data_IF_425670676292
#
_entry.id   IF_425670676292
#
_cell.length_a   1.000
_cell.length_b   1.000
_cell.length_c   1.000
_cell.angle_alpha   90.00
_cell.angle_beta   90.00
_cell.angle_gamma   90.00
#
_symmetry.space_group_name_H-M   'P 1'
#
loop_
_entity.id
_entity.type
_entity.pdbx_description
1 polymer ?
#
# COMPACT_ATOMS: atom_id res chain seq x y z
N UNK A 1 11.90 12.51 12.88
CA UNK A 1 12.10 13.31 12.19
C UNK A 1 11.57 14.06 11.38
N UNK A 2 11.21 15.48 11.37
CA UNK A 2 10.95 16.43 10.41
C UNK A 2 11.74 17.38 9.71
N UNK A 3 11.55 17.93 9.00
CA UNK A 3 12.65 18.70 7.51
C UNK A 3 11.61 20.48 8.30
N UNK A 4 12.24 21.10 8.41
CA UNK A 4 11.91 22.78 8.20
C UNK A 4 12.54 23.30 6.90
N UNK A 5 11.46 23.30 6.27
CA UNK A 5 12.07 24.40 4.64
C UNK A 5 11.19 25.90 5.20
N UNK A 6 11.98 26.70 4.46
CA UNK A 6 12.01 28.22 4.57
C UNK A 6 11.60 28.84 3.24
N UNK A 7 10.66 29.07 2.67
CA UNK A 7 9.34 29.53 1.54
C UNK A 7 9.92 31.01 1.46
N UNK A 8 10.58 31.58 0.66
CA UNK A 8 10.88 33.22 0.17
C UNK A 8 10.34 33.85 -0.94
N UNK A 9 8.67 33.65 -0.80
CA UNK A 9 8.21 33.67 -2.13
C UNK A 9 7.74 35.08 -2.74
N UNK A 10 8.19 36.02 -1.96
CA UNK A 10 8.60 37.70 -2.60
C UNK A 10 10.00 38.14 -2.88
N UNK A 11 10.29 38.56 -3.76
CA UNK A 11 11.80 39.11 -4.13
C UNK A 11 10.96 41.00 -3.37
N UNK A 12 11.47 41.62 -1.96
CA UNK A 12 11.19 42.38 -1.87
C UNK A 12 10.09 42.05 -0.50
N UNK A 13 9.62 41.21 0.14
CA UNK A 13 8.97 41.60 1.35
C UNK A 13 9.84 40.17 2.50
N UNK A 14 10.17 40.76 3.57
CA UNK A 14 10.59 39.65 4.88
C UNK A 14 9.65 38.93 5.45
N UNK A 15 8.88 38.29 4.67
CA UNK A 15 8.21 37.38 5.15
C UNK A 15 8.78 35.39 4.94
N UNK A 16 9.46 35.28 5.63
CA UNK A 16 10.23 34.22 5.65
C UNK A 16 8.84 33.02 6.01
N UNK A 17 8.23 32.16 5.58
CA UNK A 17 7.29 31.37 6.24
C UNK A 17 8.26 29.98 6.32
N UNK A 18 8.27 29.36 7.81
CA UNK A 18 8.59 28.51 7.79
C UNK A 18 8.08 27.11 7.91
N UNK A 19 7.95 25.88 7.15
CA UNK A 19 6.93 25.01 7.71
C UNK A 19 7.69 23.36 8.14
N UNK A 20 7.34 22.96 8.38
CA UNK A 20 7.72 21.20 8.87
C UNK A 20 6.95 20.45 8.09
N UNK A 21 8.00 20.09 7.46
CA UNK A 21 7.56 18.84 6.48
C UNK A 21 8.37 17.51 6.77
N UNK A 22 7.35 16.25 6.28
CA UNK A 22 8.18 15.12 6.29
C UNK A 22 9.20 15.23 5.40
N UNK A 23 10.14 14.30 5.34
CA UNK A 23 11.35 14.08 4.18
C UNK A 23 10.27 13.01 3.13
N UNK A 24 11.05 13.75 1.74
CA UNK A 24 9.86 13.31 1.12
C UNK A 24 10.70 11.78 -0.18
N UNK A 25 11.94 11.48 0.90
CA UNK A 25 12.77 10.49 0.75
C UNK A 25 12.34 9.46 1.78
N UNK A 26 11.42 9.62 2.51
CA UNK A 26 11.34 8.72 4.22
C UNK A 26 10.69 7.20 3.28
N UNK A 27 10.63 6.16 3.86
CA UNK A 27 10.10 5.03 3.60
C UNK A 27 9.70 4.59 5.03
N UNK A 28 9.27 5.56 5.69
CA UNK A 28 8.60 5.35 7.05
C UNK A 28 7.99 6.56 7.71
N UNK A 29 6.85 6.24 8.12
CA UNK A 29 6.20 7.84 9.00
C UNK A 29 5.71 6.98 10.10
N UNK A 30 5.55 8.16 10.60
CA UNK A 30 4.54 7.79 11.91
C UNK A 30 2.95 7.96 11.70
N UNK A 31 2.14 6.98 12.41
CA UNK A 31 0.72 6.47 12.05
C UNK A 31 -0.28 8.07 11.63
N UNK A 32 0.63 8.56 12.10
CA UNK A 32 -0.22 10.11 11.49
C UNK A 32 0.47 10.62 10.21
N UNK A 33 1.29 9.86 9.99
CA UNK A 33 1.53 10.65 8.61
C UNK A 33 2.99 11.88 8.81
N UNK A 34 3.01 12.39 9.58
CA UNK A 34 3.30 13.71 10.07
C UNK A 34 5.22 13.91 10.51
N UNK A 35 5.61 12.57 11.04
CA UNK A 35 7.23 12.36 11.34
C UNK A 35 8.14 11.31 10.51
N UNK A 36 9.24 11.75 9.97
CA UNK A 36 9.45 10.40 9.46
C UNK A 36 10.15 9.64 10.44
N UNK A 37 10.57 8.34 9.96
CA UNK A 37 11.77 7.28 10.65
C UNK A 37 12.71 6.85 10.33
N UNK A 38 14.00 6.64 10.78
CA UNK A 38 14.84 5.98 10.20
C UNK A 38 14.93 4.91 10.00
N UNK A 39 14.65 4.37 8.94
CA UNK A 39 14.31 2.91 9.13
C UNK A 39 15.58 1.59 8.03
N UNK A 40 16.38 0.90 8.34
CA UNK A 40 16.58 -0.03 7.49
C UNK A 40 15.73 -0.73 6.99
N UNK A 41 14.94 -0.84 5.88
CA UNK A 41 14.43 -1.64 5.19
C UNK A 41 14.75 -3.07 4.46
N UNK A 42 15.71 -3.52 4.86
CA UNK A 42 16.67 -5.01 4.64
C UNK A 42 16.69 -4.97 5.84
N UNK A 43 16.04 -5.02 7.39
CA UNK A 43 15.49 -5.39 8.48
C UNK A 43 14.38 -6.04 8.73
N UNK A 44 13.41 -5.46 7.64
CA UNK A 44 11.93 -5.39 7.90
C UNK A 44 11.43 -5.98 6.76
N UNK A 45 12.19 -6.68 5.99
CA UNK A 45 12.03 -7.51 4.51
C UNK A 45 10.94 -9.35 4.90
N UNK A 46 10.05 -9.69 4.42
CA UNK A 46 9.75 -10.91 5.08
C UNK A 46 10.95 -12.28 4.20
N UNK A 47 10.44 -13.07 5.02
CA UNK A 47 11.55 -14.71 4.06
C UNK A 47 11.42 -14.70 3.22
N UNK A 48 11.95 -14.75 2.23
CA UNK A 48 12.40 -15.31 0.84
C UNK A 48 12.31 -14.01 0.10
N UNK A 49 12.37 -11.98 0.28
CA UNK A 49 11.72 -11.25 -0.19
C UNK A 49 13.28 -10.97 -1.28
N UNK A 50 14.14 -11.20 -0.97
CA UNK A 50 15.28 -10.72 -2.02
C UNK A 50 15.42 -11.78 -2.96
N UNK A 51 14.66 -12.74 -2.86
CA UNK A 51 14.18 -14.17 -3.89
C UNK A 51 13.10 -13.79 -5.18
N UNK A 52 12.05 -13.20 -4.09
CA UNK A 52 10.67 -12.77 -4.92
C UNK A 52 10.98 -11.86 -6.12
N UNK A 53 9.87 -12.29 -7.25
CA UNK A 53 10.09 -11.91 -8.74
C UNK A 53 9.13 -11.37 -8.78
N UNK A 54 8.86 -10.48 -9.85
CA UNK A 54 7.83 -9.82 -10.63
C UNK A 54 7.16 -11.10 -11.89
N UNK A 55 5.82 -11.16 -11.38
CA UNK A 55 5.36 -11.91 -12.65
C UNK A 55 4.82 -11.04 -13.90
N UNK A 56 5.69 -12.18 -15.12
CA UNK A 56 5.34 -11.48 -16.55
C UNK A 56 4.62 -11.73 -17.05
N UNK A 57 3.77 -11.05 -17.07
CA UNK A 57 2.18 -11.51 -18.35
C UNK A 57 2.90 -11.98 -19.98
N UNK A 58 2.88 -12.80 -20.60
CA UNK A 58 3.10 -13.49 -21.54
C UNK A 58 2.48 -12.39 -22.77
N UNK A 59 3.25 -11.56 -23.60
CA UNK A 59 2.66 -10.82 -24.44
C UNK A 59 1.39 -11.21 -25.47
N UNK A 60 1.65 -12.59 -25.94
CA UNK A 60 0.99 -13.56 -26.52
C UNK A 60 -0.11 -14.11 -26.18
N UNK A 61 -0.65 -14.72 -24.53
CA UNK A 61 -1.68 -14.19 -24.23
C UNK A 61 -2.94 -12.96 -23.61
N UNK A 62 -4.12 -13.67 -23.35
CA UNK A 62 -4.69 -12.54 -23.09
C UNK A 62 -4.55 -11.91 -21.68
N UNK A 63 -4.74 -10.69 -21.56
CA UNK A 63 -4.29 -10.01 -19.61
C UNK A 63 -5.53 -9.45 -19.37
N UNK A 64 -5.58 -10.40 -18.10
CA UNK A 64 -6.69 -9.91 -17.34
C UNK A 64 -6.61 -9.20 -16.58
N UNK A 65 -6.66 -7.72 -16.34
CA UNK A 65 -6.35 -6.57 -15.03
C UNK A 65 -7.43 -6.66 -14.25
N UNK A 66 -7.80 -6.72 -13.05
CA UNK A 66 -9.07 -6.56 -11.81
C UNK A 66 -8.11 -5.73 -10.86
N UNK A 67 -8.66 -4.92 -11.15
CA UNK A 67 -8.52 -3.34 -10.30
C UNK A 67 -8.88 -3.66 -8.73
N UNK A 68 -8.60 -3.32 -7.44
CA UNK A 68 -8.86 -3.97 -6.02
C UNK A 68 -8.06 -2.64 -5.29
N UNK A 69 -8.98 -2.18 -4.39
CA UNK A 69 -8.60 -1.09 -3.23
C UNK A 69 -7.78 -2.36 -2.02
N UNK A 70 -6.92 -2.48 -1.38
CA UNK A 70 -6.57 -2.85 -0.27
C UNK A 70 -7.10 -3.09 0.74
N UNK A 71 -8.32 -2.29 1.56
CA UNK A 71 -9.17 -1.97 2.00
C UNK A 71 -10.56 -2.78 1.70
N UNK A 72 -11.02 -2.35 0.62
CA UNK A 72 -12.37 -3.43 0.14
C UNK A 72 -12.25 -4.65 -0.40
N UNK A 73 -11.03 -5.00 -0.79
CA UNK A 73 -10.66 -6.41 -0.67
C UNK A 73 -11.68 -7.65 0.28
N UNK A 74 -11.54 -6.87 1.26
CA UNK A 74 -11.42 -8.15 2.50
C UNK A 74 -12.78 -7.57 3.50
N UNK A 75 -12.71 -6.27 3.47
CA UNK A 75 -13.59 -5.32 4.15
C UNK A 75 -15.41 -6.39 4.52
N UNK A 76 -15.59 -6.94 3.68
CA UNK A 76 -17.05 -7.50 3.69
C UNK A 76 -16.57 -8.47 4.64
N UNK A 77 -17.68 -9.02 5.31
CA UNK A 77 -17.42 -9.88 6.60
C UNK A 77 -18.03 -11.14 6.00
N UNK A 78 -18.89 -11.30 4.95
CA UNK A 78 -19.51 -12.18 4.10
C UNK A 78 -17.82 -12.45 3.31
N UNK A 79 -17.08 -11.73 2.83
CA UNK A 79 -15.85 -12.39 2.23
C UNK A 79 -15.57 -14.01 2.92
N UNK A 80 -15.69 -13.85 4.09
CA UNK A 80 -14.94 -15.19 5.57
C UNK A 80 -13.23 -14.84 5.77
N UNK A 81 -12.98 -13.79 4.93
CA UNK A 81 -11.56 -13.04 5.42
C UNK A 81 -11.72 -13.09 6.57
N UNK A 82 -10.27 -13.75 7.43
CA UNK A 82 -10.24 -12.72 8.58
C UNK A 82 -9.37 -11.10 9.05
N UNK A 83 -8.81 -11.11 8.16
CA UNK A 83 -8.23 -9.81 8.11
C UNK A 83 -9.02 -8.51 7.29
N UNK A 84 -9.91 -8.37 7.92
CA UNK A 84 -10.53 -7.27 6.99
C UNK A 84 -10.04 -5.84 6.56
N UNK A 85 -9.86 -5.40 5.56
CA UNK A 85 -8.74 -3.93 5.18
C UNK A 85 -7.84 -4.00 5.26
N UNK A 86 -6.83 -5.10 5.58
CA UNK A 86 -5.62 -5.23 5.69
C UNK A 86 -4.96 -5.85 4.72
N UNK A 87 -3.54 -5.45 4.54
CA UNK A 87 -2.49 -5.99 4.22
C UNK A 87 -1.89 -7.81 3.90
N UNK A 88 -2.53 -8.20 5.58
CA UNK A 88 -2.34 -9.68 5.46
C UNK A 88 -3.42 -10.84 5.10
N UNK A 89 -4.88 -10.00 4.55
CA UNK A 89 -6.14 -10.55 4.01
C UNK A 89 -5.28 -11.25 2.71
N UNK A 90 -4.44 -10.61 2.00
CA UNK A 90 -4.00 -11.32 0.94
C UNK A 90 -2.95 -12.40 0.91
N UNK A 91 -2.75 -12.79 2.28
CA UNK A 91 -1.88 -14.09 2.24
C UNK A 91 -2.80 -15.02 3.38
N UNK A 92 -4.16 -15.00 3.38
CA UNK A 92 -4.92 -16.22 3.48
C UNK A 92 -5.06 -16.87 2.49
N UNK A 93 -5.29 -17.94 2.59
CA UNK A 93 -6.07 -19.34 1.57
C UNK A 93 -6.67 -19.81 2.00
N UNK A 94 -7.68 -20.47 0.97
CA UNK A 94 -9.09 -20.95 1.65
C UNK A 94 -9.87 -20.55 2.25
N UNK A 95 -10.54 -18.74 2.13
CA UNK A 95 -11.71 -18.21 2.57
C UNK A 95 -12.50 -18.25 1.47
N UNK A 96 -13.59 -18.48 2.33
CA UNK A 96 -14.73 -18.80 1.57
C UNK A 96 -16.01 -17.35 1.51
N UNK A 97 -17.16 -17.38 0.95
CA UNK A 97 -17.88 -16.81 1.34
C UNK A 97 -19.02 -17.12 2.30
N UNK A 98 -19.43 -16.41 4.04
CA UNK A 98 -19.74 -16.37 4.74
C UNK A 98 -18.90 -17.82 5.36
N UNK A 99 -18.02 -17.69 5.24
CA UNK A 99 -17.05 -18.46 5.98
C UNK A 99 -17.11 -20.00 5.89
N UNK A 100 -18.63 -20.58 5.21
CA UNK A 100 -18.86 -21.77 5.29
C UNK A 100 -19.85 -22.22 4.17
N UNK A 101 -19.57 -21.69 2.35
CA UNK A 101 -19.92 -21.51 1.84
C UNK A 101 -19.47 -22.48 0.65
N UNK A 102 -19.72 -22.67 -0.23
CA UNK A 102 -18.95 -23.53 -1.44
C UNK A 102 -18.11 -22.58 -2.23
N UNK A 103 -18.59 -21.06 -2.28
CA UNK A 103 -17.95 -20.15 -3.48
C UNK A 103 -16.52 -19.98 -2.62
N UNK A 104 -15.38 -19.65 -3.30
CA UNK A 104 -13.98 -19.42 -2.66
C UNK A 104 -14.37 -17.74 -2.68
N UNK A 105 -13.28 -17.06 -1.79
CA UNK A 105 -13.00 -15.75 -1.80
C UNK A 105 -11.42 -15.43 -1.83
N UNK A 106 -11.45 -14.12 -2.09
CA UNK A 106 -9.53 -13.81 -1.80
C UNK A 106 -8.72 -13.78 -2.87
N UNK A 107 -8.07 -14.16 -2.96
CA UNK A 107 -6.72 -14.77 -4.01
C UNK A 107 -7.36 -15.82 -4.48
N UNK A 108 -7.70 -16.66 -4.07
CA UNK A 108 -8.18 -17.82 -4.91
C UNK A 108 -9.60 -17.68 -5.71
N UNK A 109 -10.28 -16.92 -5.48
CA UNK A 109 -11.43 -16.45 -6.20
C UNK A 109 -11.04 -15.38 -7.63
N UNK A 110 -9.87 -14.90 -7.43
CA UNK A 110 -9.14 -13.85 -8.71
C UNK A 110 -8.49 -14.77 -9.39
N UNK A 111 -7.81 -16.40 -8.60
CA UNK A 111 -7.42 -17.50 -9.76
C UNK A 111 -8.71 -18.40 -10.50
N UNK A 112 -9.77 -18.46 -10.13
CA UNK A 112 -10.69 -18.93 -10.67
C UNK A 112 -11.28 -17.83 -11.97
N UNK A 113 -11.75 -17.03 -11.43
CA UNK A 113 -11.82 -15.49 -12.44
C UNK A 113 -10.88 -15.83 -13.40
N UNK A 114 -9.73 -16.29 -13.61
CA UNK A 114 -8.86 -15.66 -14.65
C UNK A 114 -8.05 -15.02 -14.69
N UNK A 115 -8.07 -13.74 -13.79
CA UNK A 115 -7.12 -12.60 -13.56
C UNK A 115 -5.50 -13.19 -13.58
N UNK A 116 -4.76 -12.62 -14.57
CA UNK A 116 -3.02 -12.27 -14.76
C UNK A 116 -2.86 -11.43 -14.43
N UNK A 117 -3.14 -10.34 -14.02
CA UNK A 117 -2.42 -8.71 -13.14
C UNK A 117 -3.68 -8.43 -12.05
N UNK A 118 -2.95 -7.99 -10.91
CA UNK A 118 -3.81 -7.49 -9.89
C UNK A 118 -3.23 -5.85 -9.94
N UNK A 119 -4.18 -4.92 -10.65
CA UNK A 119 -3.70 -3.46 -10.53
C UNK A 119 -4.27 -3.07 -8.88
N UNK A 120 -3.63 -2.90 -7.57
CA UNK A 120 -3.95 -2.64 -6.48
C UNK A 120 -3.91 -1.07 -6.79
N UNK A 121 -5.14 -0.51 -6.29
CA UNK A 121 -5.09 1.31 -6.27
C UNK A 121 -4.34 2.02 -4.87
N UNK A 122 -4.24 3.25 -5.13
CA UNK A 122 -2.88 3.28 -4.27
C UNK A 122 -2.83 3.21 -3.13
N UNK A 123 -1.73 2.36 -2.40
CA UNK A 123 -1.57 2.01 -0.60
C UNK A 123 -0.49 2.88 -0.47
N UNK A 124 -0.04 3.93 -0.77
CA UNK A 124 0.63 4.74 -0.32
C UNK A 124 0.19 5.69 0.92
N UNK A 125 0.53 6.36 2.19
CA UNK A 125 0.27 6.93 2.98
C UNK A 125 -0.68 8.04 2.68
N UNK A 126 -1.41 7.92 2.97
CA UNK A 126 -2.46 8.88 2.14
C UNK A 126 -3.55 9.77 3.18
N UNK A 127 -4.17 11.11 3.59
CA UNK A 127 -4.53 11.95 4.18
C UNK A 127 -6.10 11.58 4.54
N UNK A 128 -6.41 11.58 5.48
CA UNK A 128 -8.25 11.52 5.71
C UNK A 128 -8.99 9.54 4.99
N UNK A 129 -9.64 9.81 4.61
CA UNK A 129 -10.30 8.58 3.77
C UNK A 129 -10.47 8.27 2.43
N UNK A 130 -9.94 9.43 1.61
CA UNK A 130 -9.24 8.93 0.11
C UNK A 130 -8.10 8.33 -0.22
N UNK A 131 -7.98 7.52 -0.59
CA UNK A 131 -6.62 6.84 -1.11
C UNK A 131 -5.82 7.31 -2.14
N UNK A 132 -6.56 8.40 -2.72
CA UNK A 132 -5.72 9.15 -3.58
C UNK A 132 -5.17 10.26 -3.08
N UNK A 133 -5.34 10.75 -2.21
CA UNK A 133 -4.95 12.09 -1.62
C UNK A 133 -3.52 11.79 -0.57
N UNK A 134 -2.52 11.53 -1.50
CA UNK A 134 -1.42 11.08 -1.05
C UNK A 134 -0.62 11.73 -0.42
N UNK A 135 -0.17 11.98 1.01
CA UNK A 135 1.20 12.60 1.89
C UNK A 135 2.27 12.29 1.68
N UNK A 136 2.42 10.44 1.78
CA UNK A 136 3.89 10.08 1.43
C UNK A 136 3.68 9.01 0.54
N UNK A 137 4.56 9.56 -0.49
CA UNK A 137 5.04 8.33 -2.22
C UNK A 137 5.32 7.29 -1.85
N UNK A 138 6.14 7.25 -0.88
CA UNK A 138 7.41 5.97 -0.81
C UNK A 138 7.16 5.46 0.49
N UNK A 139 5.85 5.51 1.50
CA UNK A 139 5.29 5.03 3.03
C UNK A 139 4.12 4.16 2.67
N UNK A 140 4.46 2.93 2.63
CA UNK A 140 2.75 1.93 2.95
C UNK A 140 1.87 2.79 3.61
N UNK A 141 0.77 3.01 3.16
CA UNK A 141 -0.17 3.16 4.47
C UNK A 141 -0.64 2.36 5.62
N UNK A 142 -0.25 3.00 6.96
CA UNK A 142 -0.19 2.56 7.45
C UNK A 142 -1.32 1.46 8.53
N UNK A 143 -2.44 2.40 8.10
CA UNK A 143 -3.99 1.84 8.45
C UNK A 143 -4.87 0.37 7.82
N UNK A 144 -3.51 -0.23 6.66
CA UNK A 144 -3.87 -1.68 6.23
C UNK A 144 -3.13 -2.48 6.88
N UNK A 145 -2.49 -2.38 7.53
CA UNK A 145 -1.67 -3.03 8.77
C UNK A 145 -2.24 -3.52 9.89
N UNK A 146 -1.66 -4.37 10.70
CA UNK A 146 -2.12 -4.87 11.68
C UNK A 146 -1.78 -3.75 13.29
N UNK A 147 -0.76 -3.89 12.59
CA UNK A 147 -0.50 -2.69 13.50
C UNK A 147 0.27 -1.25 13.45
N UNK A 148 -0.73 -0.30 12.94
CA UNK A 148 -0.74 1.21 12.28
C UNK A 148 0.49 1.82 13.33
N UNK A 149 0.96 1.64 14.22
CA UNK A 149 1.63 2.27 15.05
C UNK A 149 3.45 1.64 15.02
N UNK A 150 3.69 0.97 14.48
CA UNK A 150 4.78 0.13 14.14
C UNK A 150 5.24 -0.22 12.54
N UNK A 151 6.12 1.51 12.37
CA UNK A 151 6.53 1.74 10.99
C UNK A 151 7.18 0.34 9.91
N UNK A 152 7.57 -1.04 11.26
CA UNK A 152 8.47 -2.12 10.89
C UNK A 152 7.24 -3.24 10.20
N UNK A 153 6.41 -3.14 10.87
CA UNK A 153 5.11 -3.92 10.90
C UNK A 153 4.78 -3.60 9.36
N UNK A 154 4.56 -2.38 9.09
CA UNK A 154 3.81 -1.87 7.99
C UNK A 154 4.54 -2.13 6.62
N UNK A 155 5.74 -1.81 6.27
CA UNK A 155 6.38 -2.11 5.63
C UNK A 155 6.73 -3.99 5.37
N UNK A 156 6.96 -4.57 6.62
CA UNK A 156 6.56 -5.86 6.07
C UNK A 156 5.38 -6.48 5.62
N UNK A 157 4.31 -5.91 6.11
CA UNK A 157 2.87 -6.68 5.83
C UNK A 157 2.34 -6.48 4.23
N UNK A 158 3.06 -5.20 4.14
CA UNK A 158 2.79 -4.71 2.61
C UNK A 158 3.75 -5.42 1.64
N UNK A 159 4.63 -5.41 2.16
CA UNK A 159 5.78 -6.48 1.42
C UNK A 159 4.88 -8.34 0.93
N UNK A 160 4.69 -8.93 2.14
CA UNK A 160 4.12 -9.84 2.31
C UNK A 160 2.98 -9.83 1.22
N UNK A 161 2.00 -8.51 1.54
CA UNK A 161 1.11 -8.66 0.52
C UNK A 161 1.82 -9.19 -0.70
N UNK A 162 2.76 -8.08 -1.10
CA UNK A 162 3.20 -8.46 -2.87
C UNK A 162 3.35 -10.01 -3.03
N UNK A 163 4.92 -10.11 -2.25
CA UNK A 163 5.01 -11.47 -2.53
C UNK A 163 3.56 -12.37 -2.25
N UNK A 164 2.56 -12.32 -1.66
CA UNK A 164 1.31 -13.69 -1.90
C UNK A 164 1.09 -13.55 -3.35
N UNK A 165 0.69 -12.41 -3.41
CA UNK A 165 0.31 -12.19 -5.43
C UNK A 165 1.14 -12.92 -5.89
N UNK A 166 2.31 -12.23 -5.98
CA UNK A 166 3.52 -12.80 -7.11
C UNK A 166 3.61 -14.15 -6.58
N UNK A 167 3.61 -14.91 -5.23
CA UNK A 167 3.51 -16.59 -5.29
C UNK A 167 1.86 -17.63 -6.16
N UNK A 168 1.08 -16.58 -5.88
CA UNK A 168 -0.45 -16.75 -6.70
C UNK A 168 0.29 -16.50 -8.08
N UNK A 169 0.83 -16.20 -8.76
CA UNK A 169 0.98 -15.85 -9.62
C UNK A 169 0.46 -14.85 -10.29
N UNK A 170 0.11 -14.00 -10.07
CA UNK A 170 -0.19 -12.91 -10.49
C UNK A 170 0.94 -11.67 -10.67
N UNK A 171 1.04 -10.99 -11.97
CA UNK A 171 1.52 -9.81 -12.26
C UNK A 171 0.80 -8.07 -11.18
N UNK A 172 1.72 -7.71 -10.74
CA UNK A 172 1.22 -6.55 -9.79
C UNK A 172 1.73 -5.37 -9.93
N UNK A 173 0.40 -4.38 -10.25
CA UNK A 173 0.53 -3.22 -11.00
C UNK A 173 0.33 -2.43 -9.38
N UNK A 174 1.08 -1.08 -9.47
CA UNK A 174 0.69 -0.11 -8.56
C UNK A 174 -0.10 1.27 -8.91
N UNK A 175 -1.08 1.62 -8.46
CA UNK A 175 -1.80 2.86 -9.30
C UNK A 175 -1.03 3.46 -8.46
N UNK A 176 -0.78 4.97 -8.99
CA UNK A 176 -0.05 6.13 -8.32
C UNK A 176 -0.33 7.64 -8.80
N UNK A 177 -1.32 8.41 -7.92
CA UNK A 177 -1.71 9.68 -8.31
C UNK A 177 -0.58 10.83 -8.63
N UNK A 178 -0.05 10.97 -9.10
CA UNK A 178 0.93 11.99 -9.10
C UNK A 178 1.09 13.36 -9.45
N UNK A 179 -0.12 13.30 -9.18
CA UNK A 179 -1.22 14.86 -10.12
C UNK A 179 -1.20 15.83 -8.67
N UNK A 180 -1.08 15.80 -7.43
CA UNK A 180 -1.03 16.33 -6.32
C UNK A 180 -0.60 15.69 -4.89
N UNK A 181 -0.32 16.33 -4.44
CA UNK A 181 -0.24 15.60 -2.95
C UNK A 181 -1.14 16.58 -1.46
N UNK A 182 -1.39 15.93 -0.42
CA UNK A 182 -2.31 16.06 0.13
C UNK A 182 -1.67 17.06 1.34
N UNK A 183 -2.26 18.41 2.14
CA UNK A 183 -1.11 18.35 3.39
C UNK A 183 -0.10 19.28 2.41
N UNK A 184 0.25 19.83 1.56
CA UNK A 184 1.33 20.49 0.99
C UNK A 184 1.33 21.59 -0.09
N UNK A 185 0.92 22.70 1.05
CA UNK A 185 1.06 24.10 -0.02
C UNK A 185 2.30 24.36 -0.50
N UNK A 186 3.06 24.03 -1.27
CA UNK A 186 4.27 24.69 -2.12
C UNK A 186 4.41 25.56 -2.69
#
# INVERSE_FOLDING_TARGET
>A
YTITTTDVTHIGSDRTTKYKIQDPYSVAVSKDGKRSYITDTSSVSPEGWDSDRHVYVDSTKANTVYKISVKDFSSDTASGMTAGGKYSAFTEKGAKVNSAGELVSGIDYLKELGVTTVQLAPFADFDGDSEYEILNYNVPEASYASNPSDSKTVIKECKEMIQALHSAGFSVVMEMPYTHASGVNI
#
